data_IF_592349311208
#
_entry.id   IF_592349311208
#
_cell.length_a   1.000
_cell.length_b   1.000
_cell.length_c   1.000
_cell.angle_alpha   90.00
_cell.angle_beta   90.00
_cell.angle_gamma   90.00
#
_symmetry.space_group_name_H-M   'P 1'
#
loop_
_entity.id
_entity.type
_entity.pdbx_description
1 polymer ?
#
# COMPACT_ATOMS: atom_id res chain seq x y z
N UNK A 1 3.79 8.60 8.85
CA UNK A 1 5.19 7.81 7.91
C UNK A 1 6.12 7.58 8.69
N UNK A 2 5.82 8.26 10.30
CA UNK A 2 7.16 8.25 10.94
C UNK A 2 7.11 7.00 11.75
N UNK A 3 5.96 6.32 12.17
CA UNK A 3 5.91 5.29 12.98
C UNK A 3 6.23 3.42 12.86
N UNK A 4 6.67 3.30 11.27
CA UNK A 4 6.68 2.67 10.72
C UNK A 4 7.87 2.29 10.73
N UNK A 5 8.67 3.06 10.08
CA UNK A 5 10.29 3.28 10.32
C UNK A 5 11.15 2.77 11.51
N UNK A 6 10.70 3.20 12.55
CA UNK A 6 11.32 2.48 14.11
C UNK A 6 11.05 1.07 13.89
N UNK A 7 12.20 0.45 14.12
CA UNK A 7 12.29 -1.09 14.23
C UNK A 7 11.05 -1.73 15.77
N UNK A 8 10.50 -2.05 15.70
CA UNK A 8 9.67 -2.41 16.82
C UNK A 8 10.31 -3.48 17.85
N UNK A 9 10.08 -3.27 19.07
CA UNK A 9 10.60 -3.74 20.47
C UNK A 9 10.68 -5.58 19.93
N UNK A 10 9.35 -6.00 19.20
CA UNK A 10 8.66 -7.59 19.24
C UNK A 10 8.71 -7.15 17.64
N UNK A 11 9.23 -8.41 16.64
CA UNK A 11 8.82 -8.20 15.16
C UNK A 11 7.44 -8.60 14.92
N UNK A 12 6.37 -9.23 15.68
CA UNK A 12 5.20 -9.13 15.43
C UNK A 12 4.30 -7.49 15.58
N UNK A 13 4.93 -6.97 16.30
CA UNK A 13 4.01 -5.39 16.12
C UNK A 13 4.39 -4.54 14.79
N UNK A 14 5.20 -5.30 13.88
CA UNK A 14 5.29 -5.02 12.69
C UNK A 14 3.93 -4.72 11.86
N UNK A 15 3.57 -3.79 11.11
CA UNK A 15 1.95 -3.60 10.32
C UNK A 15 2.60 -2.42 9.18
N UNK A 16 2.21 -3.76 8.03
CA UNK A 16 2.19 -2.71 6.68
C UNK A 16 1.49 -1.32 6.51
N UNK A 17 1.94 -0.74 6.14
CA UNK A 17 1.00 0.55 6.05
C UNK A 17 1.40 0.80 4.69
N UNK A 18 0.47 1.88 4.01
CA UNK A 18 0.23 2.30 2.95
C UNK A 18 1.54 3.51 2.47
N UNK A 19 2.45 3.25 1.64
CA UNK A 19 3.81 4.25 1.72
C UNK A 19 3.05 5.45 1.62
N UNK A 20 1.93 5.82 0.87
CA UNK A 20 1.37 7.38 0.14
C UNK A 20 0.51 7.94 1.72
N UNK A 21 -0.34 7.64 1.98
CA UNK A 21 -1.21 7.70 2.89
C UNK A 21 -1.10 6.99 4.66
N UNK A 22 -0.60 6.02 4.41
CA UNK A 22 -0.41 6.05 5.71
C UNK A 22 -1.58 4.51 6.48
N UNK A 23 -2.30 4.47 5.74
CA UNK A 23 -3.36 3.34 6.07
C UNK A 23 -3.28 1.86 6.65
N UNK A 24 -3.47 1.07 7.84
CA UNK A 24 -3.02 0.24 7.83
C UNK A 24 -4.06 -0.87 7.45
N UNK A 25 -4.63 -0.64 6.79
CA UNK A 25 -5.85 -1.58 6.47
C UNK A 25 -5.82 -1.87 4.53
N UNK A 26 -6.22 -2.91 4.00
CA UNK A 26 -6.50 -2.70 2.52
C UNK A 26 -5.15 -2.77 2.10
N UNK A 27 -3.97 -3.94 2.41
CA UNK A 27 -2.58 -3.53 1.75
C UNK A 27 -2.47 -4.28 1.11
N UNK A 28 -1.91 -3.99 0.00
CA UNK A 28 -1.23 -4.84 -1.53
C UNK A 28 0.68 -5.04 -1.37
N UNK A 29 0.47 -6.37 -0.28
CA UNK A 29 2.24 -6.47 -0.37
C UNK A 29 2.79 -6.00 -2.00
N UNK A 30 2.20 -6.17 -2.94
CA UNK A 30 3.14 -6.51 -4.41
C UNK A 30 3.81 -4.47 -4.83
N UNK A 31 2.39 -3.91 -4.18
CA UNK A 31 3.14 -2.51 -4.73
C UNK A 31 2.91 -1.49 -3.02
N UNK A 32 2.95 -2.31 -2.18
CA UNK A 32 3.35 -1.38 -0.87
C UNK A 32 2.17 -0.40 -0.52
N UNK A 33 0.62 -0.33 -1.47
CA UNK A 33 -0.42 0.69 -1.31
C UNK A 33 -1.60 -0.02 -0.85
N UNK A 34 -2.17 1.13 -0.11
CA UNK A 34 -3.63 0.23 0.38
C UNK A 34 -4.51 0.29 -1.05
N UNK A 35 -5.88 0.00 -0.67
CA UNK A 35 -6.82 -0.36 -2.03
C UNK A 35 -7.25 1.21 -2.35
N UNK A 36 -7.31 2.28 -2.05
CA UNK A 36 -7.76 3.23 -2.75
C UNK A 36 -6.65 4.36 -3.21
N UNK A 37 -5.44 4.16 -2.67
CA UNK A 37 -4.29 5.04 -3.52
C UNK A 37 -3.61 3.91 -4.60
N UNK A 38 -3.81 2.70 -4.46
CA UNK A 38 -3.82 2.23 -5.39
C UNK A 38 -4.90 2.34 -6.55
N UNK A 39 -6.20 1.96 -6.37
CA UNK A 39 -7.03 2.44 -7.25
C UNK A 39 -7.03 4.11 -8.00
N UNK A 40 -6.32 4.61 -7.36
CA UNK A 40 -6.44 5.82 -7.90
C UNK A 40 -5.31 5.84 -8.78
N UNK A 41 -3.62 5.58 -8.28
CA UNK A 41 -2.71 5.55 -9.27
C UNK A 41 -2.81 4.11 -10.34
N UNK A 42 -3.90 3.82 -9.87
CA UNK A 42 -3.95 2.66 -11.65
C UNK A 42 -5.29 3.44 -12.32
N UNK A 43 -6.05 4.55 -12.03
CA UNK A 43 -6.89 4.65 -12.75
C UNK A 43 -5.75 5.87 -13.76
N UNK A 44 -5.43 6.75 -12.90
CA UNK A 44 -4.43 7.66 -13.33
C UNK A 44 -3.13 6.85 -14.57
N UNK A 45 -2.97 5.78 -14.31
CA UNK A 45 -2.03 5.50 -15.37
C UNK A 45 -0.21 5.34 -14.71
N UNK A 46 -0.56 5.94 -13.38
CA UNK A 46 0.97 5.55 -13.12
C UNK A 46 1.60 4.02 -12.55
N UNK A 47 0.50 3.24 -12.40
CA UNK A 47 1.22 1.93 -12.04
C UNK A 47 1.21 1.22 -13.67
N UNK A 48 2.76 0.65 -13.99
CA UNK A 48 2.47 0.28 -15.30
C UNK A 48 2.29 -1.25 -15.22
N UNK A 49 1.53 -2.24 -16.19
CA UNK A 49 0.79 -3.44 -16.47
C UNK A 49 -0.20 -3.18 -15.40
N UNK A 50 -1.09 -2.23 -15.07
CA UNK A 50 -2.33 -2.19 -14.27
C UNK A 50 -3.29 -2.11 -15.70
N UNK A 51 -4.32 -2.98 -15.85
CA UNK A 51 -5.47 -2.32 -16.76
C UNK A 51 -6.69 -2.87 -15.67
N UNK A 52 -7.69 -2.46 -16.16
CA UNK A 52 -9.39 -2.61 -15.57
C UNK A 52 -9.50 -4.13 -16.09
N UNK A 53 -9.90 -5.21 -15.27
CA UNK A 53 -10.15 -6.64 -15.65
C UNK A 53 -11.70 -7.01 -15.99
N UNK A 54 -11.75 -6.91 -16.94
CA UNK A 54 -13.51 -7.41 -17.74
C UNK A 54 -13.17 -8.61 -17.87
N UNK A 55 -13.70 -10.01 -17.36
CA UNK A 55 -14.28 -11.30 -17.67
C UNK A 55 -15.64 -11.51 -18.36
#
# INVERSE_FOLDING_TARGET
>A
MVKDQRKPRYGIRHRNRCRLCGRPRGYYRKFDLCRLCLRQLALKGEIPGIIKSSW
#
